data_IF_232030768735
#
_entry.id   IF_232030768735
#
_cell.length_a   1.000
_cell.length_b   1.000
_cell.length_c   1.000
_cell.angle_alpha   90.00
_cell.angle_beta   90.00
_cell.angle_gamma   90.00
#
_symmetry.space_group_name_H-M   'P 1'
#
loop_
_entity.id
_entity.type
_entity.pdbx_description
1 polymer ?
#
# COMPACT_ATOMS: atom_id res chain seq x y z
N UNK A 1 5.52 -14.85 -4.11
CA UNK A 1 4.11 -14.97 -4.51
C UNK A 1 3.33 -14.32 -3.89
N UNK A 2 2.16 -13.81 -4.75
CA UNK A 2 1.03 -13.08 -4.95
C UNK A 2 -0.40 -13.37 -3.87
N UNK A 3 -0.48 -12.79 -2.93
CA UNK A 3 -1.72 -12.90 -1.91
C UNK A 3 -3.13 -12.51 -2.64
N UNK A 4 -3.04 -11.40 -3.83
CA UNK A 4 -3.89 -10.86 -4.30
C UNK A 4 -5.24 -11.83 -4.88
N UNK A 5 -6.28 -11.76 -4.82
CA UNK A 5 -7.67 -12.69 -4.85
C UNK A 5 -8.20 -12.16 -5.72
N UNK A 6 -8.20 -10.79 -6.31
CA UNK A 6 -8.74 -10.14 -7.55
C UNK A 6 -9.36 -8.63 -7.26
N UNK A 7 -9.70 -7.80 -7.53
CA UNK A 7 -9.99 -6.52 -7.12
C UNK A 7 -11.67 -6.87 -6.95
N UNK A 8 -11.84 -5.82 -6.34
CA UNK A 8 -13.70 -5.05 -5.76
C UNK A 8 -13.99 -3.59 -5.96
N UNK A 9 -15.08 -3.48 -6.63
CA UNK A 9 -15.09 -2.17 -6.95
C UNK A 9 -15.56 -1.40 -5.32
N UNK A 10 -15.22 -0.30 -5.10
CA UNK A 10 -14.72 0.47 -3.23
C UNK A 10 -16.73 0.70 -3.10
N UNK A 11 -17.59 1.20 -3.94
CA UNK A 11 -18.37 1.60 -4.26
C UNK A 11 -19.49 0.63 -4.33
N UNK A 12 -19.82 -0.15 -5.56
CA UNK A 12 -21.05 -0.96 -6.07
C UNK A 12 -20.57 -2.26 -4.94
N UNK A 13 -19.00 -2.65 -5.17
CA UNK A 13 -19.00 -3.84 -4.48
C UNK A 13 -19.28 -5.29 -5.56
N UNK A 14 -18.70 -4.99 -6.75
CA UNK A 14 -18.61 -5.76 -8.15
C UNK A 14 -17.33 -6.49 -8.02
N UNK A 15 -17.06 -7.47 -8.28
CA UNK A 15 -15.92 -8.01 -8.19
C UNK A 15 -14.85 -8.30 -9.53
N UNK A 16 -13.63 -7.91 -9.69
CA UNK A 16 -13.23 -8.33 -11.05
C UNK A 16 -12.34 -9.50 -11.00
N UNK A 17 -11.42 -9.73 -11.76
CA UNK A 17 -10.65 -10.83 -11.97
C UNK A 17 -8.95 -9.80 -11.73
N UNK A 18 -8.02 -10.76 -11.16
CA UNK A 18 -6.84 -9.64 -11.10
C UNK A 18 -6.14 -9.49 -12.63
N UNK A 19 -6.31 -8.04 -12.84
CA UNK A 19 -5.79 -7.99 -14.41
C UNK A 19 -5.62 -5.93 -13.58
N UNK A 20 -5.03 -5.06 -14.50
CA UNK A 20 -5.02 -3.76 -14.43
C UNK A 20 -5.82 -3.23 -14.79
N UNK A 21 -6.60 -3.18 -13.82
CA UNK A 21 -8.27 -2.54 -14.18
C UNK A 21 -8.15 -1.39 -13.17
N UNK A 22 -8.77 -0.27 -13.36
CA UNK A 22 -8.59 1.09 -12.57
C UNK A 22 -10.02 1.51 -11.78
N UNK A 23 -10.81 1.26 -12.28
CA UNK A 23 -12.15 1.54 -12.69
C UNK A 23 -13.20 0.53 -12.52
N UNK A 24 -14.31 0.73 -12.30
CA UNK A 24 -15.85 -0.23 -12.39
C UNK A 24 -16.38 0.16 -13.95
N UNK A 25 -16.47 -0.41 -14.57
CA UNK A 25 -17.34 -0.86 -15.89
C UNK A 25 -18.74 -0.66 -15.23
N UNK A 26 -19.29 -0.68 -14.36
CA UNK A 26 -20.43 -0.51 -14.03
C UNK A 26 -20.94 0.79 -13.76
N UNK A 27 -20.38 1.19 -12.18
CA UNK A 27 -20.52 2.07 -11.98
C UNK A 27 -19.47 3.59 -11.55
N UNK A 28 -18.48 2.98 -12.63
CA UNK A 28 -17.11 4.05 -12.38
C UNK A 28 -16.44 4.24 -10.86
N UNK A 29 -17.16 3.59 -10.03
CA UNK A 29 -16.46 3.55 -8.84
C UNK A 29 -14.68 2.75 -8.98
N UNK A 30 -13.84 3.52 -8.18
CA UNK A 30 -13.02 3.16 -8.09
C UNK A 30 -12.57 1.01 -7.80
N UNK A 31 -11.89 0.98 -8.21
CA UNK A 31 -11.10 -0.72 -8.00
C UNK A 31 -10.49 -0.87 -6.52
N UNK A 32 -10.58 -1.82 -5.77
CA UNK A 32 -9.77 -1.98 -4.60
C UNK A 32 -8.98 -3.64 -5.13
N UNK A 33 -7.69 -3.55 -4.58
CA UNK A 33 -7.20 -5.02 -4.40
C UNK A 33 -7.72 -5.70 -3.37
N UNK A 34 -7.83 -7.17 -3.61
CA UNK A 34 -8.58 -7.85 -2.54
C UNK A 34 -7.33 -8.85 -2.60
N UNK A 35 -6.94 -8.95 -0.76
CA UNK A 35 -5.96 -9.72 -0.42
C UNK A 35 -6.47 -11.03 0.27
N UNK A 36 -5.64 -12.00 0.18
CA UNK A 36 -6.35 -13.55 1.20
C UNK A 36 -5.75 -12.80 2.63
N UNK A 37 -5.99 -11.79 3.75
CA UNK A 37 -5.56 -11.46 4.88
C UNK A 37 -5.59 -13.30 5.94
N UNK A 38 -6.04 -13.92 5.40
CA UNK A 38 -5.69 -14.91 6.40
C UNK A 38 -4.37 -15.90 6.08
N UNK A 39 -4.23 -15.96 4.75
CA UNK A 39 -2.74 -16.17 4.70
C UNK A 39 -1.54 -15.47 5.22
N UNK A 40 -1.83 -14.03 4.97
CA UNK A 40 -0.78 -13.29 5.18
C UNK A 40 -0.59 -12.94 6.76
N UNK A 41 -1.65 -13.23 7.60
CA UNK A 41 -1.82 -13.15 8.56
C UNK A 41 -0.43 -14.28 9.36
N UNK A 42 -0.07 -15.45 8.42
CA UNK A 42 0.16 -16.73 8.79
C UNK A 42 1.84 -16.35 8.93
N UNK A 43 2.32 -15.48 7.70
CA UNK A 43 3.54 -15.18 7.06
C UNK A 43 3.87 -13.90 7.55
N UNK A 44 3.39 -12.96 7.70
CA UNK A 44 3.99 -11.50 7.92
C UNK A 44 4.00 -11.10 9.09
N UNK A 45 5.01 -11.18 10.12
CA UNK A 45 5.32 -10.59 10.92
C UNK A 45 5.81 -8.76 12.08
N UNK A 46 5.27 -8.13 12.28
CA UNK A 46 6.05 -7.24 12.87
C UNK A 46 7.73 -7.26 12.47
N UNK A 47 8.32 -8.18 13.59
CA UNK A 47 9.49 -8.29 13.57
C UNK A 47 10.48 -8.93 11.66
N UNK A 48 9.49 -9.60 11.11
CA UNK A 48 9.81 -10.03 9.32
C UNK A 48 9.75 -8.27 8.73
N UNK A 49 8.92 -7.46 9.01
CA UNK A 49 8.46 -6.03 8.55
C UNK A 49 10.25 -5.90 9.12
N UNK A 50 10.55 -5.72 10.32
CA UNK A 50 11.56 -4.63 10.94
C UNK A 50 12.91 -5.40 9.99
N UNK A 51 13.04 -6.11 9.95
CA UNK A 51 14.36 -6.75 9.66
C UNK A 51 14.74 -6.99 8.22
N UNK A 52 13.70 -6.42 7.56
CA UNK A 52 13.41 -5.64 5.99
C UNK A 52 13.90 -4.32 5.23
N UNK A 53 14.68 -4.42 4.33
CA UNK A 53 15.03 -2.98 4.11
C UNK A 53 14.17 -1.68 4.39
N UNK A 54 14.38 -0.37 4.56
CA UNK A 54 13.85 0.49 4.89
C UNK A 54 12.71 1.14 3.52
N UNK A 55 12.29 0.30 2.71
CA UNK A 55 10.93 0.83 1.62
C UNK A 55 9.95 0.05 1.53
N UNK A 56 9.37 0.30 0.33
CA UNK A 56 8.15 0.16 0.31
C UNK A 56 7.51 -1.45 0.14
N UNK A 57 9.21 -2.07 -0.52
CA UNK A 57 9.02 -3.37 -0.66
C UNK A 57 8.83 -4.06 0.50
N UNK A 58 9.40 -3.74 1.69
CA UNK A 58 9.06 -4.63 2.71
C UNK A 58 7.94 -5.42 3.51
N UNK A 59 6.66 -4.63 2.55
CA UNK A 59 5.72 -4.97 2.74
C UNK A 59 5.10 -5.94 1.88
N UNK A 60 6.32 -6.67 0.97
CA UNK A 60 5.23 -7.22 -0.11
C UNK A 60 4.35 -8.12 -0.34
N UNK A 61 3.91 -8.97 0.30
CA UNK A 61 2.66 -9.89 1.30
C UNK A 61 1.05 -8.52 0.96
N UNK A 62 1.60 -7.04 0.90
CA UNK A 62 0.37 -6.69 0.72
C UNK A 62 0.64 -5.51 -0.28
N UNK A 63 1.57 -5.93 -1.48
CA UNK A 63 1.73 -5.43 -2.45
C UNK A 63 1.24 -6.19 -3.78
N UNK A 64 0.14 -5.30 -4.48
CA UNK A 64 -0.45 -6.48 -5.90
C UNK A 64 0.59 -6.82 -6.96
N UNK A 65 1.22 -7.37 -6.66
CA UNK A 65 2.73 -7.74 -7.22
C UNK A 65 2.79 -9.57 -7.56
N UNK A 66 3.31 -9.60 -8.41
CA UNK A 66 3.78 -11.04 -8.33
C UNK A 66 5.03 -11.69 -8.70
N UNK A 67 6.15 -10.57 -9.29
CA UNK A 67 7.41 -10.61 -9.24
C UNK A 67 8.29 -9.69 -8.23
N UNK A 68 9.64 -9.85 -8.26
CA UNK A 68 10.69 -8.92 -7.47
C UNK A 68 10.33 -7.60 -8.62
N UNK A 69 10.33 -6.72 -7.86
CA UNK A 69 10.64 -5.35 -8.45
C UNK A 69 11.50 -5.10 -9.37
N UNK A 70 11.96 -4.18 -10.61
CA UNK A 70 12.82 -4.30 -11.36
C UNK A 70 13.35 -2.71 -11.11
N UNK A 71 12.58 -1.97 -10.46
CA UNK A 71 12.97 -0.26 -10.60
C UNK A 71 12.00 0.02 -9.41
N UNK A 72 11.98 0.90 -9.07
CA UNK A 72 11.61 1.89 -7.53
C UNK A 72 12.23 0.83 -6.33
N UNK A 73 13.33 0.51 -6.17
CA UNK A 73 14.00 0.41 -5.15
C UNK A 73 14.14 0.81 -3.83
N UNK A 74 13.98 2.61 -4.13
CA UNK A 74 14.09 3.43 -3.12
C UNK A 74 12.75 3.87 -2.71
N UNK A 75 11.31 3.67 -3.11
CA UNK A 75 10.20 4.16 -3.07
C UNK A 75 9.89 3.63 -1.88
N UNK A 76 8.79 4.60 -1.16
CA UNK A 76 8.40 4.56 0.17
C UNK A 76 9.65 4.85 1.50
N UNK A 77 8.88 4.63 2.83
CA UNK A 77 9.97 5.18 3.95
C UNK A 77 10.35 6.93 3.82
N UNK A 78 9.58 7.36 3.59
CA UNK A 78 9.60 8.61 3.04
C UNK A 78 10.04 9.92 4.46
N UNK A 79 11.31 10.54 4.45
CA UNK A 79 11.27 11.23 5.90
C UNK A 79 10.11 11.99 6.37
N UNK A 80 9.85 12.03 7.62
CA UNK A 80 9.17 12.87 8.58
C UNK A 80 9.60 14.01 9.08
N UNK A 81 9.22 15.12 8.60
CA UNK A 81 10.20 16.18 8.58
C UNK A 81 9.57 17.35 9.32
N UNK A 82 10.34 18.08 10.26
CA UNK A 82 9.72 19.18 11.06
C UNK A 82 9.85 19.85 10.68
N UNK A 83 8.82 20.68 10.32
CA UNK A 83 8.72 22.07 9.57
C UNK A 83 8.79 23.19 10.57
N UNK A 84 9.80 23.73 11.10
CA UNK A 84 9.77 24.99 12.10
C UNK A 84 9.86 26.12 11.95
N UNK A 85 9.97 26.23 10.92
CA UNK A 85 9.44 27.79 10.08
C UNK A 85 7.84 28.20 10.06
N UNK A 86 7.51 26.93 9.29
CA UNK A 86 5.86 27.34 9.27
C UNK A 86 4.86 26.94 10.35
N UNK A 87 5.77 26.10 11.47
CA UNK A 87 4.96 25.86 12.91
C UNK A 87 5.09 27.38 13.51
N UNK A 88 6.08 27.98 13.48
CA UNK A 88 6.24 29.63 14.30
C UNK A 88 5.24 30.29 13.29
N UNK A 89 5.59 30.06 12.12
CA UNK A 89 4.58 31.58 11.84
C UNK A 89 3.15 31.00 11.58
N UNK A 90 2.23 29.89 11.67
CA UNK A 90 1.27 29.64 12.00
C UNK A 90 0.98 29.37 13.64
N UNK A 91 1.99 29.64 14.66
CA UNK A 91 1.54 29.55 16.12
C UNK A 91 1.59 28.29 16.95
N UNK A 92 1.91 27.17 15.81
CA UNK A 92 1.88 25.62 16.38
C UNK A 92 3.07 25.06 16.70
N UNK A 93 2.66 23.95 17.74
CA UNK A 93 3.42 23.81 18.76
C UNK A 93 4.52 23.09 17.63
N UNK A 94 3.78 22.12 17.32
CA UNK A 94 4.88 20.92 16.66
C UNK A 94 4.14 21.15 14.87
N UNK A 95 4.54 20.75 13.60
CA UNK A 95 4.48 20.72 12.49
C UNK A 95 5.46 19.57 11.57
N UNK A 96 4.70 18.78 10.90
CA UNK A 96 5.52 17.64 10.24
C UNK A 96 5.33 17.69 9.35
#
# INVERSE_FOLDING_TARGET
>A
MSFVLGLRCRECGREYPKDVLYVCEYCFGSLEVVYDYKKIKKVLTKEKIAKRPKNLWRYEELLPLDKEPVTGFFSGFTPLIKAKRLSEYLGVKELY
#
